data_IF_685656827306
#
_entry.id   IF_685656827306
#
_cell.length_a   1.000
_cell.length_b   1.000
_cell.length_c   1.000
_cell.angle_alpha   90.00
_cell.angle_beta   90.00
_cell.angle_gamma   90.00
#
_symmetry.space_group_name_H-M   'P 1'
#
loop_
_entity.id
_entity.type
_entity.pdbx_description
1 polymer ?
#
# COMPACT_ATOMS: atom_id res chain seq x y z
N UNK A 1 -19.09 -19.64 16.18
CA UNK A 1 -17.42 -19.48 16.82
C UNK A 1 -16.96 -18.63 16.14
N UNK A 2 -16.28 -17.49 16.28
CA UNK A 2 -15.37 -16.43 15.30
C UNK A 2 -14.39 -17.10 15.39
N UNK A 3 -13.48 -17.18 13.77
CA UNK A 3 -12.14 -18.10 13.92
C UNK A 3 -11.45 -16.70 13.34
N UNK A 4 -9.70 -16.89 14.03
CA UNK A 4 -8.73 -16.10 13.58
C UNK A 4 -8.64 -16.25 12.22
N UNK A 5 -8.35 -14.65 11.57
CA UNK A 5 -7.68 -14.64 10.51
C UNK A 5 -7.11 -16.04 10.02
N UNK A 6 -5.71 -16.77 10.64
CA UNK A 6 -5.23 -17.50 10.01
C UNK A 6 -6.14 -18.65 9.65
N UNK A 7 -6.82 -19.10 10.95
CA UNK A 7 -7.90 -20.03 10.76
C UNK A 7 -8.67 -20.16 9.36
N UNK A 8 -8.93 -18.89 9.63
CA UNK A 8 -10.44 -18.65 8.16
C UNK A 8 -9.47 -18.61 7.00
N UNK A 9 -8.41 -18.23 6.74
CA UNK A 9 -7.13 -18.22 5.87
C UNK A 9 -6.90 -19.88 5.65
N UNK A 10 -6.89 -20.74 6.40
CA UNK A 10 -6.69 -21.99 6.10
C UNK A 10 -7.95 -22.77 5.87
N UNK A 11 -8.78 -22.74 6.72
CA UNK A 11 -9.92 -23.30 5.98
C UNK A 11 -10.23 -22.98 4.27
N UNK A 12 -10.88 -21.61 3.97
CA UNK A 12 -10.95 -21.03 2.53
C UNK A 12 -10.30 -22.01 1.58
N UNK A 13 -8.32 -22.04 2.06
CA UNK A 13 -7.51 -22.65 1.05
C UNK A 13 -7.86 -24.09 1.01
N UNK A 14 -8.60 -24.99 1.98
CA UNK A 14 -8.79 -26.02 1.82
C UNK A 14 -10.08 -26.23 1.08
N UNK A 15 -11.09 -25.07 0.92
CA UNK A 15 -12.18 -25.38 0.06
C UNK A 15 -12.98 -25.48 1.22
N UNK A 16 -12.93 -25.21 2.25
CA UNK A 16 -14.07 -25.48 3.69
C UNK A 16 -15.01 -24.00 3.47
N UNK A 17 -15.76 -23.64 4.37
CA UNK A 17 -16.90 -22.96 4.58
C UNK A 17 -15.60 -22.32 6.21
N UNK A 18 -15.74 -20.85 6.15
CA UNK A 18 -14.88 -20.43 7.34
C UNK A 18 -16.13 -19.10 7.76
N UNK A 19 -16.28 -18.64 8.71
CA UNK A 19 -16.94 -17.46 9.49
C UNK A 19 -17.60 -16.15 8.71
N UNK A 20 -16.45 -15.80 7.63
CA UNK A 20 -16.72 -15.31 7.09
C UNK A 20 -15.60 -15.00 5.67
N UNK A 21 -16.07 -14.49 4.49
CA UNK A 21 -14.98 -14.10 4.01
C UNK A 21 -13.83 -13.01 4.03
N UNK A 22 -12.31 -13.22 3.69
CA UNK A 22 -11.26 -12.92 4.53
C UNK A 22 -11.36 -11.42 3.69
N UNK A 23 -10.81 -9.99 4.43
CA UNK A 23 -10.68 -8.52 4.26
C UNK A 23 -9.41 -8.52 3.88
N UNK A 24 -8.95 -8.04 2.81
CA UNK A 24 -7.72 -7.52 2.74
C UNK A 24 -7.41 -5.99 2.24
N UNK A 25 -6.75 -5.19 2.41
CA UNK A 25 -6.79 -2.96 2.14
C UNK A 25 -5.93 -3.02 0.93
N UNK A 26 -5.31 -4.59 0.04
CA UNK A 26 -4.52 -4.38 -1.05
C UNK A 26 -3.12 -4.27 -1.19
N UNK A 27 -2.46 -4.84 -2.04
CA UNK A 27 -0.99 -4.44 -2.40
C UNK A 27 -0.41 -3.04 -2.46
N UNK A 28 0.95 -2.85 -2.53
CA UNK A 28 1.66 -2.17 -2.89
C UNK A 28 0.75 -1.02 -3.84
N UNK A 29 0.47 -1.58 -5.09
CA UNK A 29 -0.12 -0.58 -6.02
C UNK A 29 -1.70 -0.83 -5.89
N UNK A 30 -2.30 -0.83 -4.97
CA UNK A 30 -3.67 -1.54 -4.64
C UNK A 30 -4.57 -0.39 -3.38
N UNK A 31 -3.35 -0.15 -2.52
CA UNK A 31 -3.74 0.25 -1.19
C UNK A 31 -4.07 1.54 -1.11
N UNK A 32 -4.06 2.49 0.18
CA UNK A 32 -4.67 3.53 0.04
C UNK A 32 -3.63 4.40 0.00
N UNK A 33 -4.18 5.60 -1.45
CA UNK A 33 -3.50 6.29 -1.53
C UNK A 33 -3.24 7.60 -0.49
N UNK A 34 -2.33 7.98 -0.40
CA UNK A 34 -1.61 9.14 1.00
C UNK A 34 -3.30 10.15 1.37
N UNK A 35 -3.66 10.61 0.15
CA UNK A 35 -4.66 11.54 0.32
C UNK A 35 -5.76 11.14 0.42
N UNK A 36 -6.13 10.05 0.47
CA UNK A 36 -7.69 9.06 0.62
C UNK A 36 -7.36 8.18 2.14
N UNK A 37 -6.03 8.35 2.47
CA UNK A 37 -5.60 8.07 4.05
C UNK A 37 -5.69 9.17 4.86
N UNK A 38 -5.31 10.20 4.30
CA UNK A 38 -5.66 11.79 5.32
C UNK A 38 -7.15 11.87 5.54
N UNK A 39 -8.09 11.44 4.02
CA UNK A 39 -9.56 12.10 4.13
C UNK A 39 -10.42 10.93 5.01
N UNK A 40 -9.84 9.70 5.19
CA UNK A 40 -10.46 8.76 6.02
C UNK A 40 -9.81 8.79 7.58
N UNK A 41 -8.92 9.56 7.78
CA UNK A 41 -8.43 9.97 8.85
C UNK A 41 -9.43 11.24 9.85
N UNK A 42 -9.52 12.12 9.05
CA UNK A 42 -10.17 13.31 9.37
C UNK A 42 -11.92 12.79 9.52
N UNK A 43 -12.37 11.61 8.70
CA UNK A 43 -13.53 11.57 8.49
C UNK A 43 -13.47 10.58 10.01
N UNK A 44 -12.79 10.01 10.15
CA UNK A 44 -12.88 9.52 11.32
C UNK A 44 -12.33 9.90 12.78
N UNK A 45 -11.81 10.92 12.91
CA UNK A 45 -11.77 12.07 14.07
C UNK A 45 -10.46 11.60 14.61
N UNK A 46 -9.80 10.74 14.11
CA UNK A 46 -9.23 9.66 15.34
C UNK A 46 -7.30 10.28 14.83
N UNK A 47 -6.74 11.19 15.29
CA UNK A 47 -5.75 11.93 15.41
C UNK A 47 -4.51 11.11 15.68
N UNK A 48 -4.93 9.52 16.32
CA UNK A 48 -3.24 8.87 16.16
C UNK A 48 -3.25 8.08 15.08
N UNK A 49 -3.91 8.15 13.92
CA UNK A 49 -3.68 7.56 12.52
C UNK A 49 -2.83 8.51 11.96
N UNK A 50 -1.17 8.04 12.05
CA UNK A 50 -0.57 9.29 11.65
C UNK A 50 0.17 8.64 10.02
N UNK A 51 -0.06 7.55 9.24
CA UNK A 51 1.28 7.08 8.37
C UNK A 51 1.34 7.66 7.02
N UNK A 52 0.50 8.92 6.82
CA UNK A 52 -0.15 9.30 5.53
C UNK A 52 0.97 9.83 4.76
N UNK A 53 2.17 10.19 5.34
CA UNK A 53 3.30 9.97 4.66
C UNK A 53 4.33 8.65 4.83
N UNK A 54 4.17 7.50 5.46
CA UNK A 54 5.04 6.22 5.35
C UNK A 54 4.37 5.72 3.79
N UNK A 55 5.03 5.94 3.07
CA UNK A 55 4.53 5.74 1.69
C UNK A 55 5.63 4.22 1.61
N UNK A 56 4.43 3.10 1.07
CA UNK A 56 4.50 1.83 0.86
C UNK A 56 5.07 1.60 -0.87
N UNK A 57 4.21 2.68 -1.57
CA UNK A 57 4.85 2.47 -2.80
C UNK A 57 4.93 3.83 -3.20
N UNK A 58 6.22 4.14 -3.62
CA UNK A 58 7.16 5.68 -4.28
C UNK A 58 5.83 5.96 -5.72
N UNK A 59 5.41 5.38 -6.31
CA UNK A 59 4.95 5.43 -8.10
C UNK A 59 3.57 5.71 -7.63
N UNK A 60 2.81 5.30 -7.27
CA UNK A 60 1.30 5.30 -6.74
C UNK A 60 1.06 6.27 -5.71
N UNK A 61 2.11 6.27 -4.67
CA UNK A 61 1.68 7.23 -3.31
C UNK A 61 0.89 6.41 -2.15
N UNK A 62 0.55 5.03 -2.65
CA UNK A 62 0.16 4.25 -1.61
C UNK A 62 1.22 4.38 -0.09
N UNK A 63 0.24 4.22 1.14
CA UNK A 63 0.87 4.19 2.55
C UNK A 63 0.71 3.26 3.00
N UNK A 64 1.70 2.75 4.16
CA UNK A 64 1.54 1.52 4.74
C UNK A 64 0.27 1.82 6.06
N UNK A 65 -0.62 1.66 5.98
CA UNK A 65 -1.95 2.12 6.97
C UNK A 65 -1.41 1.60 8.36
N UNK A 66 -1.58 2.38 9.42
CA UNK A 66 -1.30 1.79 11.08
C UNK A 66 -1.85 0.89 11.33
N UNK A 67 -1.17 0.07 12.21
CA UNK A 67 -2.34 -1.20 12.39
C UNK A 67 -3.37 -1.00 13.15
N UNK A 68 -3.72 -0.06 13.87
CA UNK A 68 -4.91 0.43 14.76
C UNK A 68 -5.93 0.61 13.79
N UNK A 69 -5.65 0.95 12.40
CA UNK A 69 -6.86 0.94 11.54
C UNK A 69 -7.11 -0.34 10.69
N UNK A 70 -6.06 -1.25 10.25
CA UNK A 70 -6.44 -2.72 10.06
C UNK A 70 -7.17 -3.61 11.43
N UNK A 71 -6.82 -3.01 12.70
CA UNK A 71 -7.63 -3.97 13.46
C UNK A 71 -8.66 -3.38 13.31
N UNK A 72 -8.83 -2.14 13.27
CA UNK A 72 -10.17 -1.54 13.78
C UNK A 72 -11.69 -2.32 12.45
N UNK A 73 -11.04 -2.37 11.15
CA UNK A 73 -11.90 -2.94 10.12
C UNK A 73 -11.59 -4.83 10.03
N UNK A 74 -10.69 -5.04 11.01
CA UNK A 74 -10.65 -6.55 11.09
C UNK A 74 -9.76 -7.13 10.08
N UNK A 75 -8.86 -6.63 9.21
CA UNK A 75 -8.53 -6.63 7.95
C UNK A 75 -7.48 -8.13 8.32
N UNK A 76 -7.72 -9.05 7.66
CA UNK A 76 -6.85 -10.18 7.48
C UNK A 76 -6.01 -10.50 7.38
N UNK A 77 -4.97 -9.80 6.40
CA UNK A 77 -4.13 -9.40 6.11
C UNK A 77 -2.75 -8.80 6.36
N UNK A 78 -1.24 -8.95 6.60
CA UNK A 78 -0.63 -7.18 6.39
C UNK A 78 0.42 -7.71 5.48
N UNK A 79 0.58 -6.45 5.06
CA UNK A 79 1.69 -6.46 3.91
C UNK A 79 3.19 -6.53 4.43
N UNK A 80 4.02 -7.59 3.01
CA UNK A 80 5.31 -7.64 3.58
C UNK A 80 5.70 -6.51 2.14
N UNK A 81 6.41 -5.97 2.81
CA UNK A 81 6.94 -4.48 1.33
C UNK A 81 8.24 -5.12 1.39
N UNK A 82 8.70 -5.50 0.22
CA UNK A 82 10.09 -5.62 -0.67
C UNK A 82 10.71 -4.17 -0.09
N UNK A 83 11.89 -4.57 0.00
CA UNK A 83 12.79 -3.62 0.04
C UNK A 83 13.31 -3.24 -1.29
N UNK A 84 12.89 -2.24 -1.73
CA UNK A 84 13.15 -1.62 -3.22
C UNK A 84 14.72 -1.36 -2.98
N UNK A 85 15.23 -1.73 -4.26
CA UNK A 85 16.64 -1.87 -4.33
C UNK A 85 17.23 -0.65 -6.16
N UNK A 86 18.13 0.09 -5.67
CA UNK A 86 18.45 0.32 -7.30
C UNK A 86 17.78 1.43 -7.54
N UNK A 87 16.99 2.39 -6.54
CA UNK A 87 16.31 3.55 -6.98
C UNK A 87 16.94 4.50 -6.22
N UNK A 88 17.43 5.42 -7.29
CA UNK A 88 17.97 6.41 -6.57
C UNK A 88 17.48 8.00 -7.40
N UNK A 89 17.25 9.24 -6.49
CA UNK A 89 16.85 10.19 -6.71
C UNK A 89 17.92 10.85 -7.45
N UNK A 90 17.29 11.52 -8.71
CA UNK A 90 17.86 12.16 -9.90
C UNK A 90 17.48 13.67 -9.70
N UNK A 91 16.54 14.35 -8.90
CA UNK A 91 15.92 15.52 -8.78
C UNK A 91 14.91 15.43 -8.07
N UNK A 92 15.03 16.32 -7.25
CA UNK A 92 13.83 16.87 -6.11
C UNK A 92 12.12 15.97 -6.58
N UNK A 93 11.89 16.43 -7.79
CA UNK A 93 10.56 15.69 -8.70
C UNK A 93 10.91 14.24 -8.98
N UNK A 94 12.28 13.48 -8.76
CA UNK A 94 12.51 12.73 -9.65
C UNK A 94 13.20 11.54 -9.66
N UNK A 95 13.03 10.46 -9.60
CA UNK A 95 13.92 9.44 -9.56
C UNK A 95 14.01 8.18 -10.62
N UNK A 96 14.83 7.80 -10.74
CA UNK A 96 15.32 6.60 -11.44
C UNK A 96 15.34 5.06 -10.55
N UNK A 97 14.65 4.25 -11.35
CA UNK A 97 14.35 2.81 -10.87
C UNK A 97 15.75 1.98 -11.12
N UNK A 98 15.19 0.36 -10.82
CA UNK A 98 15.96 -0.28 -11.15
C UNK A 98 15.72 -0.99 -12.73
N UNK A 99 15.52 -0.61 -13.33
CA UNK A 99 15.50 -0.58 -14.81
C UNK A 99 16.10 0.66 -15.43
N UNK A 100 15.86 1.44 -14.53
CA UNK A 100 16.87 2.46 -15.46
C UNK A 100 15.51 3.78 -16.34
N UNK A 101 14.38 3.44 -16.02
CA UNK A 101 13.58 4.48 -16.12
C UNK A 101 13.44 5.75 -15.46
N UNK A 102 13.94 7.01 -15.60
CA UNK A 102 13.46 7.91 -14.84
C UNK A 102 12.09 8.38 -14.23
N UNK A 103 11.23 8.30 -13.27
CA UNK A 103 10.19 8.63 -12.95
C UNK A 103 10.06 9.86 -12.48
N UNK A 104 9.08 10.94 -12.83
CA UNK A 104 8.74 11.97 -12.50
C UNK A 104 7.39 12.25 -11.81
N UNK A 105 7.68 13.28 -10.31
CA UNK A 105 6.05 13.39 -10.13
C UNK A 105 5.41 14.00 -10.07
N UNK A 106 4.49 13.93 -10.74
CA UNK A 106 2.92 14.44 -11.75
C UNK A 106 1.81 14.28 -10.66
N UNK A 107 1.26 15.51 -10.42
CA UNK A 107 0.03 15.75 -9.54
C UNK A 107 0.11 15.09 -8.29
N UNK A 108 -0.35 13.81 -8.20
CA UNK A 108 0.13 12.72 -6.66
C UNK A 108 0.47 11.32 -6.95
N UNK A 109 1.14 11.06 -8.52
CA UNK A 109 2.10 10.24 -8.19
C UNK A 109 3.55 10.23 -9.15
N UNK A 110 3.90 9.26 -9.40
CA UNK A 110 4.94 9.49 -10.59
C UNK A 110 4.45 8.64 -11.83
N UNK A 111 4.87 9.25 -12.81
CA UNK A 111 4.91 8.87 -14.40
C UNK A 111 6.18 9.08 -15.25
N UNK A 112 5.87 8.28 -16.07
CA UNK A 112 7.33 8.18 -17.10
C UNK A 112 8.04 9.19 -17.59
N UNK A 113 8.84 10.30 -17.17
CA UNK A 113 9.61 10.70 -17.86
C UNK A 113 10.31 10.65 -18.93
N UNK A 114 11.81 9.30 -18.37
CA UNK A 114 12.51 8.74 -19.65
C UNK A 114 12.51 7.40 -19.52
N UNK A 115 12.67 6.98 -20.88
CA UNK A 115 12.79 5.35 -20.79
C UNK A 115 13.87 4.66 -21.56
N UNK A 116 14.85 4.17 -21.08
CA UNK A 116 16.26 3.50 -21.93
C UNK A 116 15.74 2.81 -23.20
N UNK A 117 14.65 2.57 -23.08
CA UNK A 117 13.86 1.98 -24.54
C UNK A 117 13.34 2.81 -25.62
N UNK A 118 13.34 4.22 -25.25
CA UNK A 118 12.62 5.20 -26.12
C UNK A 118 14.44 5.05 -26.93
N UNK A 119 13.84 5.23 -28.29
CA UNK A 119 15.16 5.03 -29.51
C UNK A 119 15.21 6.43 -29.70
#
# INVERSE_FOLDING_TARGET
>A
MTMTPRERFQRITQFQEADRVPIDTGSHVASLHRIAYRNLRDYLGDPDLKNENLILDRMVQNVIPDEKLLQRYHVDFRWIAPNWINVVDVDSDKYRDMWGITWQHMIDAYGVFESPLAG
#
